data_IF_740864083422
#
_entry.id   IF_740864083422
#
_cell.length_a   1.000
_cell.length_b   1.000
_cell.length_c   1.000
_cell.angle_alpha   90.00
_cell.angle_beta   90.00
_cell.angle_gamma   90.00
#
_symmetry.space_group_name_H-M   'P 1'
#
loop_
_entity.id
_entity.type
_entity.pdbx_description
1 polymer ?
#
# COMPACT_ATOMS: atom_id res chain seq x y z
N UNK A 1 -5.64 5.85 -22.39
CA UNK A 1 -4.49 5.24 -23.44
C UNK A 1 -5.48 5.02 -24.06
N UNK A 2 -5.19 4.36 -25.76
CA UNK A 2 -6.24 3.66 -26.75
C UNK A 2 -5.91 2.03 -25.92
N UNK A 3 -6.28 1.44 -24.67
CA UNK A 3 -6.07 -0.11 -24.47
C UNK A 3 -6.51 -0.77 -25.53
N UNK A 4 -7.42 -0.69 -27.14
CA UNK A 4 -8.19 -1.20 -28.01
C UNK A 4 -7.21 -1.10 -29.28
N UNK A 5 -6.33 -0.54 -29.37
CA UNK A 5 -5.72 -0.22 -30.32
C UNK A 5 -5.04 -1.09 -30.83
N UNK A 6 -3.94 -1.92 -30.42
CA UNK A 6 -3.67 -3.20 -30.89
C UNK A 6 -4.40 -3.89 -31.51
N UNK A 7 -6.19 -4.19 -30.94
CA UNK A 7 -6.77 -5.01 -30.99
C UNK A 7 -7.23 -4.59 -32.63
N UNK A 8 -7.82 -3.15 -32.76
CA UNK A 8 -7.77 -2.85 -34.29
C UNK A 8 -6.87 -3.01 -34.92
N UNK A 9 -5.42 -2.92 -34.66
CA UNK A 9 -4.58 -3.11 -36.16
C UNK A 9 -4.60 -4.85 -35.99
N UNK A 10 -4.97 -5.51 -35.15
CA UNK A 10 -4.98 -7.14 -35.33
C UNK A 10 -6.41 -6.89 -36.29
N UNK A 11 -7.58 -6.41 -36.38
CA UNK A 11 -8.52 -6.57 -36.89
C UNK A 11 -8.52 -6.36 -38.02
N UNK A 12 -8.08 -5.09 -38.72
CA UNK A 12 -7.69 -4.11 -39.81
C UNK A 12 -6.66 -5.48 -40.41
N UNK A 13 -5.79 -5.40 -40.14
CA UNK A 13 -4.74 -6.05 -41.01
C UNK A 13 -5.02 -7.40 -41.28
N UNK A 14 -6.04 -8.27 -40.40
CA UNK A 14 -6.19 -9.80 -40.53
C UNK A 14 -4.61 -10.27 -40.00
N UNK A 15 -4.78 -9.89 -38.66
CA UNK A 15 -3.76 -10.46 -38.23
C UNK A 15 -3.95 -11.52 -36.95
N UNK A 16 -3.36 -13.07 -36.65
CA UNK A 16 -3.59 -13.45 -35.48
C UNK A 16 -5.19 -14.83 -36.29
N UNK A 17 -5.72 -14.65 -35.03
CA UNK A 17 -7.12 -15.73 -35.19
C UNK A 17 -7.92 -14.90 -34.96
N UNK A 18 -7.75 -13.64 -34.72
CA UNK A 18 -9.16 -12.55 -34.26
C UNK A 18 -9.99 -12.50 -35.77
N UNK A 19 -10.15 -13.03 -36.49
CA UNK A 19 -11.01 -12.56 -37.90
C UNK A 19 -11.01 -14.01 -38.26
N UNK A 20 -10.44 -15.31 -37.59
CA UNK A 20 -10.78 -16.76 -37.96
C UNK A 20 -11.97 -17.24 -37.21
N UNK A 21 -12.25 -16.42 -35.94
CA UNK A 21 -13.20 -17.20 -34.80
C UNK A 21 -14.02 -16.30 -35.00
N UNK A 22 -15.13 -16.85 -34.14
CA UNK A 22 -16.55 -16.50 -33.58
C UNK A 22 -16.34 -15.10 -33.03
N UNK A 23 -17.70 -14.14 -33.00
CA UNK A 23 -17.63 -12.72 -32.06
C UNK A 23 -17.38 -12.80 -31.09
N UNK A 24 -17.72 -14.65 -30.06
CA UNK A 24 -17.13 -14.53 -28.95
C UNK A 24 -15.87 -14.69 -28.62
N UNK A 25 -14.75 -15.31 -29.46
CA UNK A 25 -13.38 -14.89 -29.28
C UNK A 25 -13.08 -13.66 -29.29
N UNK A 26 -13.91 -12.83 -30.04
CA UNK A 26 -14.04 -11.16 -30.35
C UNK A 26 -13.87 -10.20 -28.53
N UNK A 27 -15.27 -10.86 -27.91
CA UNK A 27 -15.60 -10.37 -26.69
C UNK A 27 -14.61 -10.51 -25.82
N UNK A 28 -14.09 -12.08 -25.70
CA UNK A 28 -12.85 -12.58 -24.91
C UNK A 28 -11.38 -11.14 -25.19
N UNK A 29 -11.07 -11.29 -26.06
CA UNK A 29 -10.28 -10.68 -26.47
C UNK A 29 -9.75 -9.16 -26.04
N UNK A 30 -11.59 -8.80 -26.17
CA UNK A 30 -11.78 -7.13 -25.07
C UNK A 30 -11.69 -7.35 -23.81
N UNK A 31 -12.42 -7.95 -23.20
CA UNK A 31 -12.01 -8.31 -21.49
C UNK A 31 -10.66 -8.32 -21.14
N UNK A 32 -10.02 -9.31 -21.94
CA UNK A 32 -9.05 -9.71 -21.82
C UNK A 32 -8.14 -8.18 -21.90
N UNK A 33 -8.18 -7.38 -23.04
CA UNK A 33 -7.28 -6.53 -22.96
C UNK A 33 -7.41 -5.38 -21.63
N UNK A 34 -8.56 -5.26 -21.83
CA UNK A 34 -9.01 -4.54 -20.12
C UNK A 34 -8.51 -4.92 -18.98
N UNK A 35 -8.68 -6.44 -18.88
CA UNK A 35 -7.86 -7.01 -17.44
C UNK A 35 -6.59 -6.82 -17.31
N UNK A 36 -5.69 -6.79 -18.63
CA UNK A 36 -4.53 -6.53 -18.66
C UNK A 36 -4.07 -5.23 -18.42
N UNK A 37 -5.01 -4.26 -18.85
CA UNK A 37 -4.75 -2.90 -18.59
C UNK A 37 -5.05 -2.68 -16.90
N UNK A 38 -5.26 -3.27 -16.21
CA UNK A 38 -5.08 -3.17 -14.23
C UNK A 38 -3.68 -3.55 -14.00
N UNK A 39 -2.97 -4.40 -14.91
CA UNK A 39 -2.10 -4.78 -14.38
C UNK A 39 -0.86 -3.54 -14.26
N UNK A 40 -0.72 -2.66 -15.32
CA UNK A 40 0.22 -1.38 -15.71
C UNK A 40 -0.74 -0.33 -14.39
N UNK A 41 -2.14 -0.21 -13.90
CA UNK A 41 -2.28 0.32 -12.54
C UNK A 41 -2.05 -0.19 -11.59
N UNK A 42 -1.63 -1.88 -11.46
CA UNK A 42 -1.35 -2.13 -10.25
C UNK A 42 0.08 -1.84 -9.82
N UNK A 43 0.70 -1.82 -10.94
CA UNK A 43 2.56 -1.42 -10.95
C UNK A 43 2.78 -0.30 -10.87
N UNK A 44 2.03 0.91 -11.14
CA UNK A 44 1.75 1.97 -10.32
C UNK A 44 1.60 2.51 -9.10
N UNK A 45 0.79 1.77 -8.36
CA UNK A 45 0.17 1.32 -7.17
C UNK A 45 1.89 0.75 -6.26
N UNK A 46 2.45 -0.13 -6.63
CA UNK A 46 3.72 -1.16 -6.30
C UNK A 46 4.80 -0.02 -6.50
N UNK A 47 5.32 0.85 -7.33
CA UNK A 47 6.15 1.55 -7.16
C UNK A 47 5.59 2.54 -6.00
N UNK A 48 4.18 3.20 -5.90
CA UNK A 48 3.81 4.30 -4.93
C UNK A 48 4.25 3.78 -3.26
N UNK A 49 3.45 2.41 -3.20
CA UNK A 49 4.12 1.60 -1.80
C UNK A 49 5.34 1.71 -1.44
N UNK A 50 6.32 1.01 -2.44
CA UNK A 50 7.82 1.40 -2.33
C UNK A 50 8.60 2.76 -1.82
N UNK A 51 7.68 3.74 -2.82
CA UNK A 51 8.08 5.13 -2.25
C UNK A 51 8.19 5.49 -1.08
N UNK A 52 6.62 5.47 -0.53
CA UNK A 52 6.08 5.56 1.13
C UNK A 52 6.96 4.61 1.99
N UNK A 53 7.04 3.25 1.55
CA UNK A 53 8.33 2.47 2.63
C UNK A 53 9.41 2.83 2.90
N UNK A 54 10.37 3.78 1.64
CA UNK A 54 11.30 4.51 1.49
C UNK A 54 11.55 6.02 2.10
N UNK A 55 10.35 6.73 2.31
CA UNK A 55 10.28 7.98 2.69
C UNK A 55 10.01 7.24 4.76
N UNK A 56 9.55 6.42 4.49
CA UNK A 56 9.19 6.33 6.35
C UNK A 56 10.70 5.60 6.72
N UNK A 57 11.56 4.98 6.41
CA UNK A 57 12.98 4.56 6.95
C UNK A 57 13.87 5.85 6.47
N UNK A 58 13.61 6.54 5.55
CA UNK A 58 14.52 7.70 5.79
C UNK A 58 14.01 8.80 6.53
N UNK A 59 12.59 8.72 7.55
CA UNK A 59 11.99 10.41 8.02
C UNK A 59 12.22 11.29 7.49
N UNK A 60 11.78 11.22 5.67
CA UNK A 60 12.01 12.27 5.35
C UNK A 60 10.42 13.09 5.08
N UNK A 61 9.24 12.89 5.07
CA UNK A 61 8.34 13.01 4.94
C UNK A 61 7.57 13.17 6.17
N UNK A 62 6.65 14.16 6.41
CA UNK A 62 5.37 14.19 7.50
C UNK A 62 4.42 13.36 7.40
N UNK A 63 4.24 13.30 5.97
CA UNK A 63 2.83 13.09 5.36
C UNK A 63 2.81 11.66 5.69
N UNK A 64 3.31 10.90 5.68
CA UNK A 64 3.13 9.21 5.18
C UNK A 64 1.68 8.96 5.38
N UNK A 65 1.27 8.99 6.60
CA UNK A 65 -0.18 8.65 6.60
C UNK A 65 -1.38 9.16 5.82
N UNK A 66 -1.35 10.18 4.84
CA UNK A 66 -2.49 10.98 4.08
C UNK A 66 -1.89 10.02 2.93
N UNK A 67 -1.12 9.87 2.55
CA UNK A 67 -0.09 8.94 1.17
C UNK A 67 -0.54 7.57 1.50
N UNK A 68 -0.16 7.37 2.67
CA UNK A 68 -0.68 5.76 2.67
C UNK A 68 -2.47 5.33 2.38
N UNK A 69 -3.55 6.24 3.14
CA UNK A 69 -5.01 6.81 3.45
C UNK A 69 -5.22 7.01 2.07
N UNK A 70 -4.89 7.68 0.93
CA UNK A 70 -4.83 7.96 -0.07
C UNK A 70 -4.79 6.69 -0.75
N UNK A 71 -3.84 5.96 -1.03
CA UNK A 71 -3.73 4.97 -1.99
C UNK A 71 -4.66 4.07 -1.52
N UNK A 72 -4.63 3.36 -0.39
CA UNK A 72 -5.73 2.71 0.65
C UNK A 72 -7.13 2.60 -0.25
N UNK A 73 -7.28 3.98 -0.02
CA UNK A 73 -8.96 4.33 -0.71
C UNK A 73 -8.79 3.82 -2.31
N UNK A 74 -7.64 4.19 -3.00
CA UNK A 74 -7.69 3.82 -4.32
C UNK A 74 -7.86 2.39 -4.57
N UNK A 75 -7.11 1.72 -3.73
CA UNK A 75 -7.04 0.24 -4.17
C UNK A 75 -8.68 -0.54 -3.66
N UNK A 76 -8.94 0.05 -2.42
CA UNK A 76 -10.52 -0.07 -2.10
C UNK A 76 -11.28 0.33 -3.06
N UNK A 77 -11.10 0.99 -4.28
CA UNK A 77 -12.31 1.17 -5.53
C UNK A 77 -11.95 0.22 -6.17
N UNK A 78 -10.76 0.55 -6.77
CA UNK A 78 -10.23 -0.42 -7.61
C UNK A 78 -10.79 -1.77 -7.56
N UNK A 79 -10.68 -2.41 -6.15
CA UNK A 79 -11.02 -3.25 -5.97
C UNK A 79 -13.13 -4.00 -6.31
N UNK A 80 -13.51 -2.88 -5.97
CA UNK A 80 -15.18 -2.60 -5.75
C UNK A 80 -14.95 -2.79 -7.31
N UNK A 81 -14.62 -2.10 -7.92
CA UNK A 81 -14.65 -2.18 -9.71
C UNK A 81 -14.48 -3.53 -10.27
N UNK A 82 -13.44 -4.12 -9.86
CA UNK A 82 -13.21 -5.10 -10.36
C UNK A 82 -13.39 -6.54 -9.85
N UNK A 83 -14.11 -6.91 -8.80
CA UNK A 83 -14.40 -8.10 -8.13
C UNK A 83 -16.17 -8.46 -8.68
N UNK A 84 -16.51 -7.67 -9.30
CA UNK A 84 -17.74 -7.86 -10.17
C UNK A 84 -17.80 -8.88 -11.30
N UNK A 85 -16.66 -8.64 -11.82
CA UNK A 85 -16.15 -9.24 -12.94
C UNK A 85 -16.11 -10.80 -12.60
N UNK A 86 -15.48 -11.37 -11.80
CA UNK A 86 -15.33 -12.45 -11.84
C UNK A 86 -16.86 -13.14 -12.00
N UNK A 87 -18.26 -12.90 -11.35
CA UNK A 87 -19.15 -13.17 -11.47
C UNK A 87 -19.67 -13.06 -13.17
N UNK A 88 -19.64 -12.17 -13.51
CA UNK A 88 -19.87 -11.50 -15.15
C UNK A 88 -19.32 -12.97 -15.92
N UNK A 89 -17.90 -12.98 -15.48
CA UNK A 89 -17.49 -14.16 -16.68
C UNK A 89 -17.68 -14.97 -16.00
N UNK A 90 -17.96 -15.74 -15.00
CA UNK A 90 -17.96 -17.28 -14.59
C UNK A 90 -19.70 -17.37 -14.92
N UNK A 91 -20.55 -16.42 -15.39
CA UNK A 91 -22.26 -16.43 -15.60
C UNK A 91 -21.96 -17.08 -17.00
N UNK A 92 -21.04 -16.26 -18.27
CA UNK A 92 -20.58 -16.06 -19.37
C UNK A 92 -20.13 -17.64 -19.60
N UNK A 93 -19.61 -18.27 -18.62
CA UNK A 93 -19.12 -19.54 -18.61
C UNK A 93 -20.05 -20.33 -18.77
N UNK A 94 -21.04 -20.46 -17.39
CA UNK A 94 -22.10 -21.45 -17.35
C UNK A 94 -23.05 -21.59 -17.50
N UNK A 95 -23.45 -20.30 -18.30
CA UNK A 95 -24.82 -19.76 -18.66
C UNK A 95 -25.15 -20.98 -20.01
N UNK A 96 -25.70 -21.46 -21.15
CA UNK A 96 -25.97 -21.78 -22.01
C UNK A 96 -26.35 -21.20 -22.57
N UNK A 97 -25.41 -19.68 -23.24
CA UNK A 97 -25.42 -18.71 -23.64
C UNK A 97 -25.12 -18.76 -25.83
N UNK A 98 -26.21 -19.26 -26.41
CA UNK A 98 -26.03 -19.89 -27.54
C UNK A 98 -25.00 -19.20 -28.41
N UNK A 99 -24.76 -17.65 -28.14
CA UNK A 99 -23.73 -16.92 -28.95
C UNK A 99 -22.41 -17.23 -28.44
N UNK A 100 -21.96 -18.41 -27.12
CA UNK A 100 -20.43 -18.60 -27.23
C UNK A 100 -20.17 -19.93 -27.09
N UNK A 101 -20.08 -19.79 -27.95
CA UNK A 101 -19.08 -21.69 -28.45
C UNK A 101 -18.28 -22.32 -26.94
N UNK A 102 -18.04 -23.20 -26.81
CA UNK A 102 -17.62 -24.39 -25.74
C UNK A 102 -16.26 -24.18 -26.01
N UNK A 103 -15.86 -24.14 -27.09
CA UNK A 103 -14.22 -23.57 -27.12
C UNK A 103 -13.72 -22.07 -26.64
N UNK A 104 -14.82 -21.57 -26.71
CA UNK A 104 -14.38 -20.38 -26.50
C UNK A 104 -14.39 -19.96 -24.78
N UNK A 105 -15.16 -20.78 -24.22
CA UNK A 105 -15.35 -21.10 -22.66
C UNK A 105 -13.51 -21.10 -22.01
N UNK A 106 -12.93 -21.96 -22.30
CA UNK A 106 -11.49 -22.09 -21.85
C UNK A 106 -10.89 -20.86 -21.99
N UNK A 107 -11.02 -20.25 -22.76
CA UNK A 107 -10.40 -18.50 -23.06
C UNK A 107 -10.63 -17.53 -21.76
N UNK A 108 -12.22 -17.88 -21.42
CA UNK A 108 -12.86 -16.89 -20.62
C UNK A 108 -12.59 -17.27 -19.12
N UNK A 109 -12.12 -18.75 -18.82
CA UNK A 109 -11.37 -19.04 -17.94
C UNK A 109 -9.99 -18.97 -17.41
N UNK A 110 -9.47 -18.59 -18.56
CA UNK A 110 -8.15 -18.20 -18.75
C UNK A 110 -8.48 -16.51 -18.14
N UNK A 111 -9.12 -15.66 -18.61
CA UNK A 111 -9.61 -13.88 -17.99
C UNK A 111 -10.37 -14.52 -16.52
N UNK A 112 -10.85 -15.38 -16.22
CA UNK A 112 -11.75 -15.13 -14.96
C UNK A 112 -9.95 -15.32 -13.49
N UNK A 113 -9.41 -16.39 -14.22
CA UNK A 113 -8.02 -16.40 -13.63
C UNK A 113 -7.29 -15.25 -13.67
N UNK A 114 -6.83 -14.24 -14.46
CA UNK A 114 -6.23 -12.96 -14.58
C UNK A 114 -7.46 -12.23 -13.77
N UNK A 115 -8.37 -12.14 -13.71
CA UNK A 115 -9.32 -11.08 -12.63
C UNK A 115 -9.13 -11.58 -11.42
N UNK A 116 -9.00 -13.17 -10.87
CA UNK A 116 -8.69 -13.56 -9.64
C UNK A 116 -7.36 -12.87 -9.31
N UNK A 117 -6.33 -13.07 -10.15
CA UNK A 117 -4.76 -12.81 -9.69
C UNK A 117 -4.76 -10.81 -9.36
N UNK A 118 -5.56 -10.32 -10.06
CA UNK A 118 -5.78 -8.92 -9.87
C UNK A 118 -6.08 -8.09 -8.99
N UNK A 119 -7.22 -9.21 -8.31
CA UNK A 119 -7.88 -8.65 -7.19
C UNK A 119 -7.14 -9.44 -5.83
N UNK A 120 -6.34 -9.98 -6.59
CA UNK A 120 -5.51 -11.15 -5.22
C UNK A 120 -4.66 -9.60 -5.13
N UNK A 121 -3.69 -9.53 -5.62
CA UNK A 121 -2.83 -8.42 -5.90
C UNK A 121 -3.47 -7.52 -5.18
N UNK A 122 -4.33 -6.52 -5.31
CA UNK A 122 -4.98 -5.59 -4.52
C UNK A 122 -5.09 -5.73 -3.02
N UNK A 123 -5.49 -7.05 -3.08
CA UNK A 123 -5.73 -7.42 -1.37
C UNK A 123 -4.15 -7.51 -0.47
N UNK A 124 -3.20 -8.03 -1.51
CA UNK A 124 -1.75 -8.07 -0.80
C UNK A 124 -1.32 -6.52 -0.72
N UNK A 125 -1.40 -5.62 -1.48
CA UNK A 125 -0.87 -4.56 -1.63
C UNK A 125 -1.54 -3.88 -0.64
N UNK A 126 -2.81 -4.24 -0.30
CA UNK A 126 -3.69 -3.57 1.38
C UNK A 126 -2.89 -4.00 2.17
N UNK A 127 -2.98 -5.13 2.39
CA UNK A 127 -2.45 -5.98 3.32
C UNK A 127 -0.57 -5.17 3.90
N UNK A 128 0.10 -4.74 2.86
CA UNK A 128 1.11 -4.32 2.67
C UNK A 128 1.39 -2.52 3.64
N UNK A 129 0.17 -1.80 2.75
CA UNK A 129 0.12 -0.42 3.49
C UNK A 129 -0.62 -0.73 5.05
N UNK A 130 -1.29 -1.86 5.52
CA UNK A 130 -1.20 -1.72 6.93
C UNK A 130 0.10 -2.14 7.83
N UNK A 131 0.65 -3.11 6.90
CA UNK A 131 2.33 -2.82 7.36
C UNK A 131 3.26 -1.87 7.63
N UNK A 132 2.85 -1.05 6.38
CA UNK A 132 3.60 0.37 6.15
C UNK A 132 2.94 1.58 7.54
N UNK A 133 1.84 0.95 7.85
CA UNK A 133 1.14 2.06 8.96
C UNK A 133 1.85 1.54 10.29
N UNK A 134 1.77 0.59 10.68
CA UNK A 134 2.60 -0.54 11.81
C UNK A 134 4.07 0.29 11.98
N UNK A 135 5.22 -0.13 10.79
CA UNK A 135 5.92 0.54 10.88
C UNK A 135 6.27 1.65 11.36
N UNK A 136 5.45 2.78 10.74
CA UNK A 136 5.62 4.59 10.65
C UNK A 136 5.03 4.54 12.76
N UNK A 137 3.76 3.95 12.91
CA UNK A 137 3.71 4.21 14.19
C UNK A 137 4.86 3.33 15.18
N UNK A 138 6.16 2.44 15.28
CA UNK A 138 6.73 1.76 15.66
C UNK A 138 8.42 2.50 15.42
N UNK A 139 8.57 3.68 14.48
CA UNK A 139 9.71 4.68 14.43
C UNK A 139 9.15 5.64 15.09
N UNK A 140 7.87 6.03 15.02
CA UNK A 140 7.32 7.13 16.22
C UNK A 140 8.22 6.88 17.08
N UNK A 141 7.43 5.86 17.80
CA UNK A 141 7.72 5.46 19.43
C UNK A 141 9.23 5.32 19.29
N UNK A 142 9.81 4.99 18.72
CA UNK A 142 11.22 4.58 18.55
C UNK A 142 11.91 5.93 18.75
N UNK A 143 10.94 7.06 18.04
CA UNK A 143 12.35 8.66 17.65
C UNK A 143 11.66 9.17 19.32
N UNK A 144 10.44 8.91 19.92
CA UNK A 144 10.08 9.24 21.18
C UNK A 144 10.53 9.01 22.47
N UNK A 145 10.90 7.06 22.48
CA UNK A 145 11.73 7.10 23.15
C UNK A 145 13.35 7.16 23.21
N UNK A 146 13.52 7.54 22.22
CA UNK A 146 15.23 8.24 21.95
C UNK A 146 15.25 9.71 22.57
N UNK A 147 13.86 10.29 22.70
CA UNK A 147 13.69 12.20 23.39
C UNK A 147 13.67 11.89 24.89
N UNK A 148 13.16 10.80 24.90
CA UNK A 148 12.57 10.20 26.89
C UNK A 148 14.10 9.78 27.63
N UNK A 149 14.50 9.25 26.72
CA UNK A 149 16.21 8.80 27.22
C UNK A 149 17.05 10.10 26.94
N UNK A 150 17.40 11.15 26.80
CA UNK A 150 17.65 11.98 26.67
C UNK A 150 17.71 12.99 27.58
N UNK A 151 16.07 13.44 28.06
CA UNK A 151 15.71 14.15 28.97
C UNK A 151 15.51 13.50 30.32
N UNK A 152 15.50 11.92 30.27
CA UNK A 152 15.35 11.18 31.67
C UNK A 152 16.85 11.31 32.28
N UNK A 153 18.32 11.35 30.71
CA UNK A 153 19.65 11.31 31.54
C UNK A 153 19.95 12.60 31.96
N UNK A 154 19.76 13.54 31.43
CA UNK A 154 19.60 15.31 31.82
C UNK A 154 18.97 15.37 33.36
N UNK A 155 17.88 15.14 32.98
CA UNK A 155 16.62 14.98 34.65
C UNK A 155 17.60 14.20 36.10
N UNK A 156 18.25 13.09 35.67
CA UNK A 156 18.59 12.16 37.14
C UNK A 156 20.26 12.79 37.07
N UNK A 157 20.59 13.71 36.10
CA UNK A 157 21.98 14.80 36.78
C UNK A 157 21.60 15.84 37.45
N UNK A 158 20.58 16.73 36.96
CA UNK A 158 20.07 17.75 37.56
C UNK A 158 19.62 18.52 38.34
N UNK A 159 18.38 16.88 38.70
CA UNK A 159 17.73 17.16 39.60
C UNK A 159 18.57 17.12 41.65
N UNK A 160 19.29 16.09 41.20
CA UNK A 160 20.08 15.59 42.62
C UNK A 160 21.23 17.21 42.94
N UNK A 161 21.42 17.65 41.82
CA UNK A 161 22.41 18.50 41.57
C UNK A 161 21.76 19.85 41.90
N UNK A 162 20.70 20.04 41.60
CA UNK A 162 19.83 21.52 42.03
C UNK A 162 19.41 21.17 43.34
N UNK A 163 19.12 20.05 44.05
CA UNK A 163 18.49 20.00 45.21
C UNK A 163 19.98 20.01 46.37
N UNK A 164 21.05 19.73 45.92
CA UNK A 164 22.31 20.00 46.59
C UNK A 164 22.49 21.66 46.98
N UNK A 165 22.34 22.27 45.36
CA UNK A 165 22.91 23.55 45.34
C UNK A 165 21.42 24.25 46.61
N UNK A 166 20.34 23.83 46.15
CA UNK A 166 18.87 24.25 46.83
C UNK A 166 19.23 24.70 48.36
N UNK A 167 19.73 23.24 48.99
CA UNK A 167 20.43 23.13 50.62
C UNK A 167 21.38 23.81 50.86
N UNK A 168 22.48 24.01 49.88
CA UNK A 168 23.58 24.55 50.27
C UNK A 168 23.06 26.50 50.17
N UNK A 169 22.36 26.95 49.09
CA UNK A 169 21.88 28.17 49.26
C UNK A 169 20.75 28.87 49.99
N UNK A 170 20.28 27.72 51.02
CA UNK A 170 19.62 28.19 52.21
C UNK A 170 20.29 29.26 53.46
N UNK A 171 19.66 30.16 53.81
CA UNK A 171 20.34 30.84 54.69
C UNK A 171 19.82 30.30 56.38
N UNK A 172 20.67 29.28 56.61
CA UNK A 172 20.64 29.09 57.66
C UNK A 172 21.26 29.12 58.96
N UNK A 173 21.25 29.65 59.79
CA UNK A 173 22.14 30.57 60.96
C UNK A 173 23.30 30.18 61.70
N UNK A 174 22.93 28.14 61.62
CA UNK A 174 24.17 27.21 61.98
C UNK A 174 23.78 26.30 61.20
N UNK A 175 25.19 26.00 60.31
CA UNK A 175 25.14 24.66 59.34
C UNK A 175 27.05 24.65 59.51
N UNK A 176 26.88 22.91 59.87
CA UNK A 176 28.03 22.89 60.69
C UNK A 176 29.01 22.90 59.60
N UNK A 177 29.20 22.29 58.51
CA UNK A 177 30.23 22.43 57.31
C UNK A 177 30.56 23.34 56.70
N UNK A 178 30.06 24.88 57.19
CA UNK A 178 30.17 26.03 56.38
C UNK A 178 31.70 26.42 57.88
N UNK A 179 31.58 25.97 59.08
CA UNK A 179 32.61 26.27 60.47
C UNK A 179 33.37 25.72 60.42
N UNK A 180 33.68 24.13 59.83
CA UNK A 180 34.68 23.23 59.64
C UNK A 180 35.95 23.70 58.92
N UNK A 181 36.26 24.24 60.04
CA UNK A 181 37.81 24.05 59.56
C UNK A 181 38.95 23.10 59.65
N UNK A 182 39.33 22.56 58.70
CA UNK A 182 40.35 21.53 58.34
C UNK A 182 41.43 22.02 58.84
#
# INVERSE_FOLDING_TARGET
>A
GDYFGIIRDRLRNAKGKIRKKCADYLIYVLIDAIVDSYYDILDHYANELEAIENDIFIQKNKNHLSRIHHVNKDLIYLRRSIAPLNEVIFRLMKEEIVLIQPESKIFLRDVLDHVNQVVNQIDVDREYLSDLVQTNMANMNSHLNSIIKVLTLISTIFIPLTFIVGVYGMNFDNFPEIHSQN
#
